data_IF_685362929478
#
_entry.id   IF_685362929478
#
_cell.length_a   1.000
_cell.length_b   1.000
_cell.length_c   1.000
_cell.angle_alpha   90.00
_cell.angle_beta   90.00
_cell.angle_gamma   90.00
#
_symmetry.space_group_name_H-M   'P 1'
#
loop_
_entity.id
_entity.type
_entity.pdbx_description
1 polymer ?
#
# COMPACT_ATOMS: atom_id res chain seq x y z
N UNK A 1 -0.43 -2.62 -10.95
CA UNK A 1 -1.99 -3.28 -10.14
C UNK A 1 -1.51 -4.03 -8.79
N UNK A 2 -2.21 -4.46 -7.63
CA UNK A 2 -1.78 -5.56 -6.82
C UNK A 2 -3.33 -5.70 -6.27
N UNK A 3 -3.48 -6.96 -5.70
CA UNK A 3 -4.53 -7.69 -4.77
C UNK A 3 -5.05 -8.41 -5.79
N UNK A 4 -6.37 -8.81 -5.38
CA UNK A 4 -6.82 -9.59 -6.19
C UNK A 4 -7.87 -9.41 -7.37
N UNK A 5 -7.92 -8.35 -7.04
CA UNK A 5 -8.52 -7.44 -8.59
C UNK A 5 -7.61 -7.56 -9.96
N UNK A 6 -5.96 -8.10 -9.68
CA UNK A 6 -5.13 -7.83 -10.79
C UNK A 6 -5.28 -8.84 -11.68
N UNK A 7 -6.14 -9.85 -10.95
CA UNK A 7 -6.19 -11.20 -12.33
C UNK A 7 -7.42 -11.38 -12.90
N UNK A 8 -8.20 -10.10 -12.81
CA UNK A 8 -9.90 -10.35 -13.30
C UNK A 8 -9.14 -9.28 -15.06
N UNK A 9 -9.14 -10.05 -15.65
CA UNK A 9 -8.75 -9.88 -17.22
C UNK A 9 -9.45 -8.74 -17.66
N UNK A 10 -11.08 -8.60 -17.54
CA UNK A 10 -12.06 -7.94 -18.00
C UNK A 10 -11.68 -6.53 -16.81
N UNK A 11 -11.47 -6.62 -15.88
CA UNK A 11 -11.64 -5.42 -15.21
C UNK A 11 -10.16 -5.02 -15.33
N UNK A 12 -9.02 -5.77 -15.76
CA UNK A 12 -7.48 -4.66 -15.84
C UNK A 12 -7.24 -4.24 -17.08
N UNK A 13 -8.54 -5.01 -18.55
CA UNK A 13 -8.66 -4.54 -19.73
C UNK A 13 -9.24 -2.81 -19.82
N UNK A 14 -10.52 -2.66 -18.93
CA UNK A 14 -11.54 -1.34 -18.90
C UNK A 14 -10.62 -0.83 -18.12
N UNK A 15 -9.55 -0.70 -17.12
CA UNK A 15 -8.70 0.23 -16.44
C UNK A 15 -8.01 0.74 -17.57
N UNK A 16 -7.13 -0.02 -18.64
CA UNK A 16 -6.21 -0.11 -19.60
C UNK A 16 -6.96 1.13 -20.82
N UNK A 17 -8.23 0.71 -21.17
CA UNK A 17 -9.20 1.88 -21.94
C UNK A 17 -9.27 2.94 -21.78
N UNK A 18 -9.49 3.30 -20.11
CA UNK A 18 -9.95 4.20 -19.76
C UNK A 18 -8.85 5.11 -19.27
N UNK A 19 -7.55 4.92 -19.20
CA UNK A 19 -6.76 5.38 -18.92
C UNK A 19 -5.66 5.74 -19.99
N UNK A 20 -4.55 7.20 -20.16
CA UNK A 20 -3.54 7.54 -20.45
C UNK A 20 -2.23 6.80 -19.72
N UNK A 21 -2.65 6.33 -18.80
CA UNK A 21 -1.24 6.01 -17.88
C UNK A 21 -0.87 4.47 -18.24
N UNK A 22 1.02 4.49 -17.96
CA UNK A 22 0.72 2.95 -18.06
C UNK A 22 0.82 2.55 -16.82
N UNK A 23 0.18 1.06 -17.16
CA UNK A 23 -0.10 0.04 -15.83
C UNK A 23 1.00 -1.12 -16.09
N UNK A 24 1.70 -0.78 -14.62
CA UNK A 24 2.05 -1.86 -14.42
C UNK A 24 1.91 -3.13 -13.24
N UNK A 25 2.16 -4.12 -14.03
CA UNK A 25 1.71 -5.29 -12.92
C UNK A 25 3.10 -6.11 -12.27
N UNK A 26 3.32 -6.15 -11.12
CA UNK A 26 4.61 -6.18 -10.82
C UNK A 26 4.06 -8.09 -10.19
N UNK A 27 5.21 -8.63 -9.52
CA UNK A 27 5.50 -10.22 -9.78
C UNK A 27 4.28 -10.69 -8.79
N UNK A 28 4.32 -11.53 -9.02
CA UNK A 28 2.84 -12.31 -8.10
C UNK A 28 3.23 -12.48 -6.46
N UNK A 29 4.15 -12.22 -5.51
CA UNK A 29 4.79 -11.82 -4.51
C UNK A 29 4.28 -10.82 -3.90
N UNK A 30 4.69 -9.95 -5.30
CA UNK A 30 3.76 -8.57 -4.83
C UNK A 30 2.51 -8.17 -4.74
N UNK A 31 1.94 -8.83 -5.82
CA UNK A 31 0.42 -8.65 -6.09
C UNK A 31 -0.31 -8.99 -5.04
N UNK A 32 -0.18 -10.44 -4.19
CA UNK A 32 -0.95 -10.87 -3.21
C UNK A 32 -0.10 -10.68 -2.12
N UNK A 33 1.11 -10.08 -1.40
CA UNK A 33 1.30 -9.67 -0.31
C UNK A 33 1.96 -8.56 -0.08
N UNK A 34 1.48 -7.28 -0.53
CA UNK A 34 2.07 -6.28 -1.00
C UNK A 34 1.47 -5.47 0.69
N UNK A 35 0.24 -5.64 0.97
CA UNK A 35 -0.60 -5.08 2.07
C UNK A 35 0.08 -5.42 3.06
N UNK A 36 0.55 -6.51 3.47
CA UNK A 36 1.10 -7.51 4.85
C UNK A 36 2.37 -6.60 4.68
N UNK A 37 3.30 -6.71 3.62
CA UNK A 37 4.38 -6.06 3.50
C UNK A 37 4.91 -4.59 3.71
N UNK A 38 3.61 -3.86 3.49
CA UNK A 38 3.49 -2.54 3.82
C UNK A 38 3.01 -2.37 5.35
N UNK A 39 2.39 -3.27 5.93
CA UNK A 39 2.06 -3.29 8.01
C UNK A 39 3.86 -3.63 8.00
N UNK A 40 4.50 -4.70 7.88
CA UNK A 40 5.58 -4.96 8.41
C UNK A 40 6.18 -3.96 8.09
N UNK A 41 6.81 -2.77 7.20
CA UNK A 41 7.35 -1.58 7.07
C UNK A 41 6.93 -0.66 7.91
N UNK A 42 5.51 -0.80 8.06
CA UNK A 42 5.31 0.65 8.66
C UNK A 42 5.41 -0.06 9.80
N UNK A 43 5.44 -1.20 11.03
CA UNK A 43 6.02 -1.10 12.13
C UNK A 43 7.53 -1.14 12.40
N UNK A 44 8.09 -1.43 11.40
CA UNK A 44 9.76 -0.90 11.69
C UNK A 44 9.89 0.70 11.86
N UNK A 45 9.15 1.14 10.66
CA UNK A 45 9.10 2.98 11.11
C UNK A 45 8.89 3.45 11.83
N UNK A 46 7.40 2.70 13.07
CA UNK A 46 6.94 2.87 14.27
C UNK A 46 8.31 2.83 15.80
N UNK A 47 8.58 1.65 15.54
CA UNK A 47 10.13 1.05 16.01
C UNK A 47 10.74 2.34 15.80
N UNK A 48 11.48 3.17 14.94
CA UNK A 48 12.70 4.03 14.77
C UNK A 48 11.81 5.58 15.07
N UNK A 49 10.44 5.61 15.18
CA UNK A 49 10.01 7.01 15.79
C UNK A 49 9.94 7.26 14.52
N UNK A 50 9.24 6.90 13.10
CA UNK A 50 9.74 7.49 11.62
C UNK A 50 8.02 7.88 11.15
N UNK A 51 7.95 8.74 10.30
CA UNK A 51 6.55 8.96 10.39
C UNK A 51 5.84 7.95 9.36
N UNK A 52 5.08 7.09 9.58
CA UNK A 52 4.79 6.17 8.98
C UNK A 52 3.13 6.24 8.36
N UNK A 53 2.50 7.83 8.79
CA UNK A 53 0.68 8.54 8.12
C UNK A 53 1.01 9.56 7.86
N UNK A 54 0.66 9.82 6.80
CA UNK A 54 0.85 11.44 6.20
C UNK A 54 -0.47 11.74 6.27
N UNK A 55 -0.31 13.04 6.57
CA UNK A 55 -1.29 13.90 6.72
C UNK A 55 -2.34 14.04 5.58
N UNK A 56 -1.25 14.09 4.05
CA UNK A 56 -1.40 14.52 2.83
C UNK A 56 -2.44 13.51 2.29
N UNK A 57 -2.48 12.26 2.57
CA UNK A 57 -3.21 10.90 2.41
C UNK A 57 -4.61 10.57 3.45
N UNK A 58 -4.21 11.34 4.65
CA UNK A 58 -5.20 10.88 5.57
C UNK A 58 -6.69 12.19 6.16
N UNK A 59 -5.69 13.14 5.93
CA UNK A 59 -6.53 14.38 5.89
C UNK A 59 -6.41 14.78 7.39
N UNK A 60 -5.18 14.14 8.87
CA UNK A 60 -4.64 14.82 9.75
C UNK A 60 -4.43 15.92 9.68
N UNK A 61 -4.24 16.72 10.91
CA UNK A 61 -3.34 17.91 11.46
C UNK A 61 -1.82 18.00 10.87
N UNK A 62 -0.96 16.61 10.54
CA UNK A 62 0.21 16.51 10.94
C UNK A 62 0.80 14.89 10.61
N UNK A 63 1.53 15.09 9.82
CA UNK A 63 2.46 13.70 9.73
C UNK A 63 2.39 13.19 11.30
N UNK A 64 2.76 11.89 11.19
CA UNK A 64 2.77 11.32 12.19
C UNK A 64 3.51 9.80 12.73
N UNK A 65 3.87 8.96 13.71
CA UNK A 65 4.31 7.57 13.64
C UNK A 65 3.33 7.33 14.73
N UNK A 66 2.35 6.35 13.81
CA UNK A 66 1.36 5.49 14.00
C UNK A 66 1.54 4.55 14.68
N UNK A 67 0.60 3.57 15.21
CA UNK A 67 0.92 2.38 15.91
C UNK A 67 1.20 2.23 17.72
N UNK A 68 0.92 1.00 18.04
CA UNK A 68 1.41 0.69 19.57
C UNK A 68 2.25 -0.40 19.43
N UNK A 69 3.29 -0.60 20.49
CA UNK A 69 3.99 -1.37 20.92
C UNK A 69 3.38 -2.28 21.91
N UNK A 70 3.34 -3.36 21.69
CA UNK A 70 2.97 -4.17 22.57
C UNK A 70 4.12 -4.88 23.53
N UNK A 71 4.63 -5.05 24.64
CA UNK A 71 5.42 -5.46 25.33
C UNK A 71 4.93 -6.90 25.70
N UNK A 72 5.63 -8.28 25.22
CA UNK A 72 5.35 -9.15 25.51
C UNK A 72 5.79 -10.04 27.55
#
# INVERSE_FOLDING_TARGET
LTGGGTYNDFLVERIKALTNNQIVIPSKEIIEFKEALIFGFLGVLKLREENNCLASVTGASKDHSSGNIFKI
#
